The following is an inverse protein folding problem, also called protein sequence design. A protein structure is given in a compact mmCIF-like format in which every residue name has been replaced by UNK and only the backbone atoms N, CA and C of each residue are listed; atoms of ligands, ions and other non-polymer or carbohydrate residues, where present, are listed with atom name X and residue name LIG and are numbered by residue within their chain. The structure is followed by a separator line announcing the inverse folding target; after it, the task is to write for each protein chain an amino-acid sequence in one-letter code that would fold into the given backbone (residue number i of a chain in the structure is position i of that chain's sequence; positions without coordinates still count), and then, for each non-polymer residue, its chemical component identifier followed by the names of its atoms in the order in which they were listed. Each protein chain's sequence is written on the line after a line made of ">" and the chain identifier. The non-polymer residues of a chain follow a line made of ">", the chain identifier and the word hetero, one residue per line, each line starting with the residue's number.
data_IF_201048376622
#
_entry.id   IF_201048376622
#
_cell.length_a   1.000
_cell.length_b   1.000
_cell.length_c   1.000
_cell.angle_alpha   90.00
_cell.angle_beta   90.00
_cell.angle_gamma   90.00
#
_symmetry.space_group_name_H-M   'P 1'
#
loop_
_entity.id
_entity.type
_entity.pdbx_description
1 polymer ?
#
# COMPACT_ATOMS: atom_id res chain seq x y z
N UNK A 1 19.76 -19.64 8.85
CA UNK A 1 18.50 -18.19 9.20
C UNK A 1 20.04 -17.21 9.05
N UNK A 2 19.42 -15.95 8.19
CA UNK A 2 20.16 -15.03 8.07
C UNK A 2 19.40 -13.86 9.38
N UNK A 3 20.08 -12.90 9.25
CA UNK A 3 19.47 -11.96 10.13
C UNK A 3 18.43 -11.18 9.66
N UNK A 4 18.11 -11.09 8.24
CA UNK A 4 17.04 -10.80 7.63
C UNK A 4 15.70 -11.42 7.64
N UNK A 5 16.29 -12.77 7.61
CA UNK A 5 15.19 -13.55 7.84
C UNK A 5 14.40 -13.59 9.14
N UNK A 6 15.56 -13.63 10.25
CA UNK A 6 15.20 -13.57 11.44
C UNK A 6 14.18 -12.04 11.82
N UNK A 7 14.63 -10.91 11.13
CA UNK A 7 13.96 -10.22 11.80
C UNK A 7 12.59 -9.76 11.07
N UNK A 8 12.14 -10.02 9.61
CA UNK A 8 11.24 -10.60 8.81
C UNK A 8 10.07 -11.49 9.88
N UNK A 9 10.70 -12.59 10.09
CA UNK A 9 9.51 -13.51 10.84
C UNK A 9 9.17 -12.85 12.16
N UNK A 10 9.92 -12.37 13.11
CA UNK A 10 9.85 -11.34 14.05
C UNK A 10 8.48 -9.97 13.55
N UNK A 11 8.76 -9.56 12.91
CA UNK A 11 8.04 -8.20 12.34
C UNK A 11 6.58 -9.23 11.83
N UNK A 12 6.42 -10.39 11.47
CA UNK A 12 5.42 -11.15 10.76
C UNK A 12 4.76 -11.59 12.43
N UNK A 13 5.66 -12.08 12.72
CA UNK A 13 4.30 -11.97 14.20
C UNK A 13 4.09 -11.20 14.72
N UNK A 14 4.39 -9.84 15.12
CA UNK A 14 4.20 -9.04 15.83
C UNK A 14 2.66 -8.15 15.01
N UNK A 15 2.94 -8.16 13.99
CA UNK A 15 2.33 -7.57 12.72
C UNK A 15 0.96 -8.07 12.55
N UNK A 16 1.22 -9.07 12.52
CA UNK A 16 0.07 -10.36 12.56
C UNK A 16 -1.50 -10.45 13.61
N UNK A 17 -0.49 -10.53 14.77
CA UNK A 17 -1.54 -10.43 15.85
C UNK A 17 -1.57 -8.84 16.44
N UNK A 18 -1.52 -7.85 15.49
CA UNK A 18 -2.09 -6.45 16.04
C UNK A 18 -2.73 -5.59 14.95
N UNK A 19 -3.80 -5.96 15.28
CA UNK A 19 -5.26 -5.26 14.86
C UNK A 19 -4.96 -3.47 15.05
N UNK A 20 -4.24 -3.43 15.79
CA UNK A 20 -3.42 -1.87 15.83
C UNK A 20 -2.96 -1.93 14.71
N UNK A 21 -2.00 -2.24 14.07
CA UNK A 21 -0.94 -2.46 13.42
C UNK A 21 -2.08 -2.17 12.21
N UNK A 22 -2.75 -3.59 11.75
CA UNK A 22 -3.34 -3.09 10.34
C UNK A 22 -3.99 -1.61 10.26
N UNK A 23 -4.75 -1.53 11.55
CA UNK A 23 -5.90 0.16 11.88
C UNK A 23 -4.69 1.03 11.29
N UNK A 24 -3.06 1.05 11.69
CA UNK A 24 -2.64 2.46 11.10
C UNK A 24 -1.94 2.41 9.56
N UNK A 25 -1.09 1.27 9.22
CA UNK A 25 -1.51 1.19 7.49
C UNK A 25 -2.75 1.53 6.89
N UNK A 26 -3.78 0.89 7.22
CA UNK A 26 -5.29 1.47 6.59
C UNK A 26 -5.20 3.07 6.58
N UNK A 27 -4.98 3.35 7.88
CA UNK A 27 -5.02 5.07 8.01
C UNK A 27 -3.61 5.82 7.46
N UNK A 28 -2.57 5.28 6.76
CA UNK A 28 -1.85 6.12 6.10
C UNK A 28 -2.11 6.12 4.82
N UNK A 29 -3.00 4.64 4.19
CA UNK A 29 -3.14 4.82 2.67
C UNK A 29 -4.36 5.26 2.61
N UNK A 30 -5.35 5.80 3.74
CA UNK A 30 -6.38 6.65 3.32
C UNK A 30 -5.40 8.28 3.32
N UNK A 31 -4.38 8.57 3.42
CA UNK A 31 -3.82 9.69 3.23
C UNK A 31 -3.65 10.04 2.17
N UNK A 32 -3.55 9.23 0.87
CA UNK A 32 -3.61 9.57 -0.18
C UNK A 32 -4.42 9.56 -0.99
N UNK A 33 -4.74 10.95 -1.79
CA UNK A 33 -6.15 10.87 -3.01
C UNK A 33 -6.54 9.95 -3.69
N UNK A 34 -7.39 9.25 -3.79
CA UNK A 34 -8.09 8.21 -4.32
C UNK A 34 -7.73 8.86 -6.20
N UNK A 35 -7.71 8.13 -7.22
CA UNK A 35 -7.47 8.93 -8.49
C UNK A 35 -8.54 9.24 -9.09
N UNK A 36 -9.79 8.52 -8.79
CA UNK A 36 -11.33 8.13 -9.39
C UNK A 36 -11.98 9.50 -8.08
N UNK A 37 -12.75 9.85 -8.77
CA UNK A 37 -13.65 10.84 -8.30
C UNK A 37 -15.07 10.24 -8.05
N UNK A 38 -15.93 10.51 -7.06
CA UNK A 38 -17.55 9.73 -6.66
C UNK A 38 -18.21 9.42 -7.88
N UNK A 39 -17.98 10.08 -9.09
CA UNK A 39 -18.56 9.55 -10.35
C UNK A 39 -17.76 8.55 -11.36
N UNK A 40 -16.81 8.11 -11.30
CA UNK A 40 -15.53 7.73 -11.28
C UNK A 40 -14.96 8.24 -12.62
N UNK A 41 -14.94 9.55 -12.75
CA UNK A 41 -13.99 9.99 -13.26
C UNK A 41 -12.47 10.10 -12.96
N UNK A 42 -11.64 10.37 -13.86
CA UNK A 42 -9.94 10.33 -13.04
C UNK A 42 -9.49 11.87 -12.55
N UNK A 43 -9.46 11.65 -11.61
CA UNK A 43 -8.93 13.45 -10.38
C UNK A 43 -7.69 13.97 -11.36
N UNK A 44 -7.48 15.24 -11.70
CA UNK A 44 -6.11 16.00 -12.20
C UNK A 44 -5.61 16.75 -11.22
N UNK A 45 -4.55 17.13 -11.57
CA UNK A 45 -4.00 18.20 -10.76
C UNK A 45 -4.57 19.24 -11.46
N UNK A 46 -5.36 20.69 -10.61
CA UNK A 46 -5.83 21.63 -11.36
C UNK A 46 -4.76 22.57 -11.05
N UNK A 47 -3.65 22.78 -10.67
CA UNK A 47 -3.29 24.05 -11.20
C UNK A 47 -1.20 23.48 -11.01
N UNK A 48 0.00 24.11 -11.65
CA UNK A 48 0.95 23.75 -12.01
C UNK A 48 1.32 23.26 -12.91
N UNK A 49 2.75 22.55 -13.20
CA UNK A 49 3.02 22.43 -14.28
C UNK A 49 2.73 20.99 -14.82
N UNK A 50 2.02 20.16 -13.90
CA UNK A 50 1.37 18.67 -14.42
C UNK A 50 -0.17 18.90 -14.34
N UNK A 51 -1.13 20.29 -14.74
CA UNK A 51 -2.24 20.64 -14.56
C UNK A 51 -3.02 19.54 -15.56
N UNK A 52 -4.10 18.82 -15.36
CA UNK A 52 -4.90 18.15 -16.02
C UNK A 52 -3.86 16.82 -16.47
N UNK A 53 -2.83 16.42 -15.50
CA UNK A 53 -2.24 15.31 -15.40
C UNK A 53 -2.52 14.47 -14.30
N UNK A 54 -2.78 13.03 -13.95
CA UNK A 54 -3.08 12.24 -12.69
C UNK A 54 -1.75 11.69 -12.37
N UNK A 55 -1.52 11.70 -11.07
CA UNK A 55 -0.25 11.34 -10.50
C UNK A 55 -0.70 9.33 -9.99
N UNK A 56 -0.11 8.81 -11.34
CA UNK A 56 -0.24 7.34 -11.16
C UNK A 56 0.51 7.21 -9.70
N UNK A 57 1.48 7.65 -9.28
CA UNK A 57 2.07 7.00 -8.18
C UNK A 57 1.73 7.02 -7.18
N UNK A 58 1.50 8.89 -6.79
CA UNK A 58 0.60 8.97 -5.88
C UNK A 58 -0.72 8.79 -5.37
N UNK A 59 -1.28 9.27 -6.71
CA UNK A 59 -2.94 8.54 -6.64
C UNK A 59 -3.15 7.31 -6.89
N UNK A 60 -2.49 6.78 -8.01
CA UNK A 60 -2.77 5.37 -8.87
C UNK A 60 -2.19 4.25 -7.78
N UNK A 61 -1.07 3.61 -8.01
CA UNK A 61 -0.18 3.08 -7.57
C UNK A 61 -0.16 2.37 -6.09
N UNK A 62 -0.38 3.75 -5.53
CA UNK A 62 -0.04 3.72 -3.42
C UNK A 62 -0.83 3.12 -3.00
N UNK A 63 -1.92 2.76 -3.21
CA UNK A 63 -3.69 2.32 -2.74
C UNK A 63 -3.11 0.38 -2.99
N UNK A 64 -3.18 0.13 -4.22
CA UNK A 64 -2.55 -0.98 -4.89
C UNK A 64 -1.38 -1.63 -3.98
N UNK A 65 -0.46 -0.99 -3.39
CA UNK A 65 0.45 -1.57 -2.98
C UNK A 65 0.55 -1.80 -1.82
N UNK A 66 -0.37 -0.69 -0.98
CA UNK A 66 -0.35 -0.69 0.22
C UNK A 66 -1.84 -1.70 0.95
N UNK A 67 -2.48 -1.95 0.22
CA UNK A 67 -3.44 -3.31 0.03
C UNK A 67 -2.73 -4.40 0.17
N UNK A 68 -2.22 -4.34 -0.97
CA UNK A 68 -1.22 -5.76 -0.39
C UNK A 68 -0.43 -5.78 0.35
N UNK A 69 0.23 -5.17 0.77
CA UNK A 69 0.69 -4.84 1.68
C UNK A 69 0.45 -5.85 3.22
N UNK A 70 -0.67 -5.01 3.20
CA UNK A 70 -1.94 -5.39 3.98
C UNK A 70 -2.41 -6.88 4.12
N UNK A 71 -2.83 -7.22 2.86
CA UNK A 71 -3.14 -8.11 2.47
C UNK A 71 -1.65 -9.64 2.59
N UNK A 72 -0.57 -9.19 2.63
CA UNK A 72 0.73 -9.73 2.44
C UNK A 72 0.81 -10.01 3.82
N UNK A 73 1.39 -9.23 4.67
CA UNK A 73 0.78 -9.21 6.59
C UNK A 73 -0.31 -10.16 7.22
N UNK A 74 -1.19 -10.17 6.73
CA UNK A 74 -2.91 -10.90 6.87
C UNK A 74 -2.69 -12.76 6.47
N UNK A 75 -1.96 -12.78 5.66
CA UNK A 75 -1.41 -14.27 5.10
C UNK A 75 -0.20 -14.98 5.20
N UNK A 76 0.79 -13.70 5.95
CA UNK A 76 2.58 -14.06 6.34
C UNK A 76 3.12 -14.47 4.64
N UNK A 77 2.84 -13.81 3.59
CA UNK A 77 3.33 -14.37 2.18
C UNK A 77 4.75 -13.07 2.41
N UNK A 78 5.72 -13.79 2.57
CA UNK A 78 7.15 -13.25 2.29
C UNK A 78 7.60 -12.77 1.27
N UNK A 79 7.05 -13.19 -0.25
CA UNK A 79 7.48 -12.40 -0.69
C UNK A 79 7.73 -10.88 -1.18
N UNK A 80 8.84 -10.07 -1.50
CA UNK A 80 9.15 -8.76 -0.95
C UNK A 80 8.79 -7.62 -2.54
N UNK A 81 8.42 -8.19 -3.54
CA UNK A 81 7.61 -7.45 -4.31
C UNK A 81 6.23 -7.02 -4.48
N UNK A 82 5.75 -5.95 -4.57
CA UNK A 82 4.55 -6.06 -4.98
C UNK A 82 3.94 -6.95 -6.19
N UNK A 83 4.64 -7.10 -7.15
CA UNK A 83 4.05 -7.51 -8.36
C UNK A 83 4.40 -9.10 -7.84
N UNK A 84 5.06 -9.57 -7.23
CA UNK A 84 5.55 -10.79 -6.81
C UNK A 84 4.65 -11.08 -6.21
N UNK A 85 3.74 -10.81 -5.35
CA UNK A 85 2.66 -11.06 -4.43
C UNK A 85 1.58 -11.25 -5.44
N UNK A 86 1.22 -10.63 -6.37
CA UNK A 86 0.13 -10.57 -7.36
C UNK A 86 0.08 -12.25 -8.32
N UNK A 87 1.20 -12.87 -8.24
CA UNK A 87 1.54 -14.04 -9.14
C UNK A 87 0.76 -14.94 -8.29
#
# INVERSE_FOLDING_TARGET
>A
MSLAEKFRNEIFQVSEASLTTQHKMIKDDFQHKLPISFLGTYVTEKSGEHKNETDLKKSGSVHIINGMRIFAIKNRISEPSTFGRLR
#
